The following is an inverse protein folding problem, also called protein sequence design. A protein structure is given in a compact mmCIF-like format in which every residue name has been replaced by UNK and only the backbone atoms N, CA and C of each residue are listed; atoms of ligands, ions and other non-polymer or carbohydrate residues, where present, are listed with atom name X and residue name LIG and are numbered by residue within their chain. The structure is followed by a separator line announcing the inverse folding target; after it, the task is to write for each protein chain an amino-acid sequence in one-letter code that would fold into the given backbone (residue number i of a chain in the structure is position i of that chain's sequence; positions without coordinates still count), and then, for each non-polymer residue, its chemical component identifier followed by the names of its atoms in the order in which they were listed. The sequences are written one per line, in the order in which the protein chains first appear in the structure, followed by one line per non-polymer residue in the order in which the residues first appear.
data_IF_081647299750
#
_entry.id   IF_081647299750
#
_cell.length_a   1.000
_cell.length_b   1.000
_cell.length_c   1.000
_cell.angle_alpha   90.00
_cell.angle_beta   90.00
_cell.angle_gamma   90.00
#
_symmetry.space_group_name_H-M   'P 1'
#
loop_
_entity.id
_entity.type
_entity.pdbx_description
1 polymer ?
#
# COMPACT_ATOMS: atom_id res chain seq x y z
N UNK A 1 4.66 -13.28 20.80
CA UNK A 1 5.27 -12.64 19.61
C UNK A 1 4.51 -13.52 18.64
N UNK A 2 3.48 -13.07 17.82
CA UNK A 2 2.35 -13.58 16.81
C UNK A 2 2.92 -14.78 15.82
N UNK A 3 4.09 -13.66 14.95
CA UNK A 3 4.93 -13.77 13.86
C UNK A 3 5.72 -14.88 14.00
N UNK A 4 6.43 -14.74 15.58
CA UNK A 4 7.53 -15.96 15.94
C UNK A 4 6.48 -17.44 15.91
N UNK A 5 5.69 -17.46 16.48
CA UNK A 5 4.19 -18.27 16.95
C UNK A 5 3.75 -19.02 15.61
N UNK A 6 3.55 -18.44 14.86
CA UNK A 6 3.14 -18.73 13.53
C UNK A 6 4.22 -19.33 12.85
N UNK A 7 5.31 -18.67 12.55
CA UNK A 7 6.42 -19.34 12.22
C UNK A 7 7.09 -20.43 12.65
N UNK A 8 7.23 -20.90 13.78
CA UNK A 8 7.53 -21.87 14.55
C UNK A 8 6.24 -22.78 14.41
N UNK A 9 5.34 -22.72 14.29
CA UNK A 9 4.02 -23.71 14.29
C UNK A 9 4.20 -24.30 12.89
N UNK A 10 4.44 -23.91 11.58
CA UNK A 10 5.14 -24.27 10.22
C UNK A 10 5.90 -24.72 10.12
N UNK A 11 7.09 -24.65 10.66
CA UNK A 11 8.56 -25.20 10.26
C UNK A 11 9.36 -25.64 11.65
N UNK A 12 9.47 -26.83 10.99
CA UNK A 12 11.08 -27.35 11.65
C UNK A 12 11.89 -26.35 11.89
N UNK A 13 12.94 -26.36 12.78
CA UNK A 13 14.55 -25.61 13.45
C UNK A 13 14.95 -26.25 11.99
N UNK A 14 15.09 -27.27 11.46
CA UNK A 14 15.97 -28.13 10.18
C UNK A 14 14.99 -27.24 8.50
N UNK A 15 14.08 -27.62 8.89
CA UNK A 15 13.07 -26.31 7.81
C UNK A 15 13.87 -24.65 7.19
N UNK A 16 13.58 -24.41 9.02
CA UNK A 16 14.03 -22.96 8.87
C UNK A 16 15.74 -22.51 8.45
N UNK A 17 16.59 -23.51 9.04
CA UNK A 17 17.72 -23.96 8.40
C UNK A 17 18.34 -24.03 7.27
N UNK A 18 16.85 -24.20 6.32
CA UNK A 18 17.12 -24.43 4.99
C UNK A 18 16.75 -22.78 4.52
N UNK A 19 15.85 -21.75 5.29
CA UNK A 19 15.28 -20.96 4.57
C UNK A 19 16.13 -19.92 4.77
N UNK A 20 16.62 -19.89 6.33
CA UNK A 20 17.57 -18.66 6.72
C UNK A 20 18.72 -19.33 6.78
N UNK A 21 20.17 -18.36 7.18
CA UNK A 21 21.41 -18.39 7.90
C UNK A 21 21.41 -18.81 9.33
N UNK A 22 21.95 -20.49 9.73
CA UNK A 22 21.77 -20.93 10.61
C UNK A 22 21.92 -20.05 12.01
N UNK A 23 22.59 -19.07 12.06
CA UNK A 23 23.11 -18.51 13.09
C UNK A 23 21.95 -17.76 13.66
N UNK A 24 21.06 -16.95 12.47
CA UNK A 24 19.89 -16.22 12.72
C UNK A 24 18.74 -17.47 13.03
N UNK A 25 18.46 -18.66 12.75
CA UNK A 25 17.74 -19.59 13.15
C UNK A 25 18.02 -19.72 14.50
N UNK A 26 19.81 -20.09 15.04
CA UNK A 26 20.06 -20.01 16.29
C UNK A 26 19.43 -19.44 17.08
N UNK A 27 19.29 -17.94 16.96
CA UNK A 27 19.27 -16.96 17.94
C UNK A 27 17.69 -16.36 17.78
N UNK A 28 16.79 -17.10 16.88
CA UNK A 28 15.13 -17.12 16.88
C UNK A 28 14.84 -17.90 18.08
N UNK A 29 15.35 -19.14 17.83
CA UNK A 29 14.97 -20.55 18.69
C UNK A 29 15.01 -20.15 20.30
N UNK A 30 16.83 -19.60 20.31
CA UNK A 30 17.22 -19.89 21.57
C UNK A 30 16.45 -18.43 22.62
N UNK A 31 16.90 -17.45 21.86
CA UNK A 31 16.70 -16.26 22.72
C UNK A 31 15.48 -15.56 22.12
N UNK A 32 14.21 -16.04 20.98
CA UNK A 32 13.32 -15.13 21.23
C UNK A 32 13.73 -13.88 20.80
N UNK A 33 14.70 -13.38 19.73
CA UNK A 33 14.71 -12.50 19.15
C UNK A 33 13.54 -11.89 18.35
N UNK A 34 13.40 -10.68 18.55
CA UNK A 34 12.14 -9.97 17.75
C UNK A 34 12.68 -9.54 15.91
N UNK A 35 12.06 -10.35 15.32
CA UNK A 35 12.95 -10.34 14.13
C UNK A 35 11.88 -9.14 13.55
N UNK A 36 12.71 -8.48 12.67
CA UNK A 36 11.60 -7.24 12.00
C UNK A 36 11.22 -8.46 11.18
N UNK A 37 9.58 -7.76 10.47
CA UNK A 37 8.90 -8.36 9.56
C UNK A 37 9.68 -8.69 8.58
N UNK A 38 9.96 -7.65 8.02
CA UNK A 38 10.51 -7.63 6.90
C UNK A 38 11.91 -8.63 6.47
N UNK A 39 12.45 -8.94 7.61
CA UNK A 39 13.67 -10.07 7.17
C UNK A 39 12.89 -11.54 6.75
N UNK A 40 11.76 -11.37 7.89
CA UNK A 40 10.65 -13.01 7.72
C UNK A 40 10.42 -13.32 6.50
N UNK A 41 9.57 -11.84 5.83
CA UNK A 41 8.68 -11.82 4.79
C UNK A 41 9.66 -11.75 3.15
N UNK A 42 10.91 -11.46 3.81
CA UNK A 42 11.96 -11.34 2.57
C UNK A 42 12.08 -12.98 1.79
N UNK A 43 11.58 -13.99 2.66
CA UNK A 43 12.08 -15.45 2.43
C UNK A 43 10.65 -16.64 2.59
N UNK A 44 9.63 -16.06 3.79
CA UNK A 44 8.69 -16.80 3.44
C UNK A 44 7.32 -15.74 3.33
N UNK A 45 5.97 -16.31 2.17
CA UNK A 45 4.93 -15.71 2.49
C UNK A 45 4.08 -15.61 3.48
N UNK A 46 4.10 -14.38 4.22
CA UNK A 46 3.67 -14.05 6.13
C UNK A 46 2.31 -14.34 5.88
N UNK A 47 1.85 -13.79 4.35
CA UNK A 47 0.03 -13.58 4.76
C UNK A 47 -0.20 -15.17 4.13
N UNK A 48 0.17 -15.91 3.18
CA UNK A 48 -0.47 -16.70 2.74
C UNK A 48 0.15 -18.37 3.61
N UNK A 49 1.05 -18.33 3.93
CA UNK A 49 1.65 -19.39 4.36
C UNK A 49 1.77 -19.39 6.04
N UNK A 50 1.61 -18.39 6.27
CA UNK A 50 1.67 -18.14 7.94
C UNK A 50 0.40 -17.53 8.65
N UNK A 51 -0.22 -17.04 7.79
CA UNK A 51 -1.77 -16.42 7.87
C UNK A 51 -1.86 -15.53 9.04
N UNK A 52 -0.39 -14.90 8.87
CA UNK A 52 0.03 -13.67 9.45
C UNK A 52 -0.94 -12.15 8.85
N UNK A 53 -1.82 -11.29 9.76
CA UNK A 53 -2.99 -10.96 9.31
C UNK A 53 -2.44 -9.02 9.81
N UNK A 54 -3.36 -7.98 8.77
CA UNK A 54 -3.03 -6.85 10.06
C UNK A 54 -3.18 -6.41 11.47
N UNK A 55 -4.11 -7.47 11.96
CA UNK A 55 -4.44 -7.54 13.33
C UNK A 55 -3.01 -7.96 14.46
N UNK A 56 -2.44 -8.96 13.61
CA UNK A 56 -1.05 -9.26 14.12
C UNK A 56 -0.03 -8.61 14.07
N UNK A 57 -0.08 -7.67 13.08
CA UNK A 57 1.11 -6.46 13.29
C UNK A 57 0.87 -6.05 13.94
N UNK A 58 -0.28 -5.44 14.44
CA UNK A 58 -0.35 -4.50 15.27
C UNK A 58 -0.09 -4.75 16.65
N UNK A 59 -1.04 -5.96 16.71
CA UNK A 59 -0.51 -6.65 18.33
C UNK A 59 0.77 -6.94 18.47
N UNK A 60 1.85 -7.10 17.38
CA UNK A 60 3.37 -8.01 17.77
C UNK A 60 4.07 -5.99 17.66
N UNK A 61 3.73 -4.62 17.08
CA UNK A 61 4.13 -3.71 17.22
C UNK A 61 3.26 -2.63 17.54
N UNK A 62 3.09 -2.61 18.82
CA UNK A 62 2.01 -1.58 19.35
C UNK A 62 2.49 -0.14 18.98
N UNK A 63 3.22 0.16 18.33
CA UNK A 63 4.12 1.38 18.48
C UNK A 63 3.82 1.97 17.18
N UNK A 64 3.42 0.76 16.27
CA UNK A 64 2.50 1.46 14.69
C UNK A 64 1.56 1.94 14.60
N UNK A 65 0.60 1.22 15.77
CA UNK A 65 -0.93 2.01 16.03
C UNK A 65 -1.11 3.34 16.31
N UNK A 66 0.11 4.55 16.61
CA UNK A 66 0.29 5.42 16.26
C UNK A 66 0.61 6.08 14.34
N UNK A 67 0.75 5.21 13.20
CA UNK A 67 0.66 5.84 12.08
C UNK A 67 -0.94 5.56 11.26
N UNK A 68 -0.99 6.65 11.16
CA UNK A 68 -2.59 6.92 10.04
C UNK A 68 -2.34 6.08 8.81
N UNK A 69 -1.08 5.59 8.73
CA UNK A 69 -0.81 4.59 7.08
C UNK A 69 -0.35 3.42 7.58
N UNK A 70 -0.46 2.94 8.78
CA UNK A 70 -0.18 1.72 9.47
C UNK A 70 -0.56 0.33 8.38
N UNK A 71 -1.43 0.47 8.24
CA UNK A 71 -1.61 -0.43 6.93
C UNK A 71 -0.85 -0.55 5.42
N UNK A 72 -0.32 0.54 4.97
CA UNK A 72 0.28 0.53 4.04
C UNK A 72 2.01 0.15 5.06
N UNK A 73 2.12 0.42 5.71
CA UNK A 73 3.36 0.32 6.19
C UNK A 73 3.76 -1.51 6.67
N UNK A 74 2.58 -1.94 6.97
CA UNK A 74 1.92 -3.58 6.41
C UNK A 74 2.41 -4.01 5.36
N UNK A 75 1.52 -3.47 4.57
CA UNK A 75 1.35 -4.28 2.89
C UNK A 75 2.88 -4.00 2.22
N UNK A 76 3.70 -2.98 2.95
CA UNK A 76 5.24 -2.86 2.64
C UNK A 76 6.11 -4.04 2.50
N UNK A 77 5.75 -4.46 4.30
CA UNK A 77 7.17 -5.06 5.51
C UNK A 77 6.54 -6.53 4.80
N UNK A 78 5.22 -7.09 4.67
CA UNK A 78 4.42 -8.13 4.35
C UNK A 78 5.20 -8.61 2.90
N UNK A 79 5.64 -7.66 2.09
CA UNK A 79 6.26 -7.93 0.66
C UNK A 79 8.22 -8.09 0.91
N UNK A 80 8.16 -7.96 1.96
CA UNK A 80 9.98 -7.96 2.76
C UNK A 80 10.48 -6.28 2.41
N UNK A 81 9.98 -5.39 2.00
CA UNK A 81 10.18 -3.84 1.74
C UNK A 81 10.09 -2.88 2.62
N UNK A 82 11.43 -2.42 3.31
CA UNK A 82 11.42 -1.40 4.09
C UNK A 82 10.26 0.24 3.70
N UNK A 83 10.32 0.77 4.27
CA UNK A 83 9.95 2.03 4.29
C UNK A 83 11.22 2.91 3.90
N UNK A 84 12.47 2.68 4.23
CA UNK A 84 13.41 3.24 3.17
C UNK A 84 13.40 2.64 1.84
N UNK A 85 13.32 1.35 1.63
CA UNK A 85 13.20 0.84 -0.05
C UNK A 85 12.44 1.23 -0.70
N UNK A 86 10.96 1.66 -0.43
CA UNK A 86 9.98 2.69 -0.55
C UNK A 86 10.21 3.58 -0.75
N UNK A 87 11.36 4.54 0.12
CA UNK A 87 11.70 6.16 -0.52
C UNK A 87 12.46 5.73 -1.65
N UNK A 88 13.50 4.94 -1.63
CA UNK A 88 15.00 5.00 -2.32
C UNK A 88 14.11 4.57 -3.57
N UNK A 89 13.09 3.47 -3.92
CA UNK A 89 12.12 3.55 -5.22
C UNK A 89 11.68 4.67 -6.00
N UNK A 90 11.13 5.30 -5.29
CA UNK A 90 10.81 6.58 -5.39
C UNK A 90 11.41 7.78 -5.47
N UNK A 91 12.65 8.00 -5.56
CA UNK A 91 13.61 8.82 -5.48
C UNK A 91 13.06 9.73 -4.40
N UNK A 92 12.74 9.58 -3.25
CA UNK A 92 12.24 10.50 -2.07
C UNK A 92 13.09 10.18 -0.93
N UNK A 93 12.89 11.12 0.00
CA UNK A 93 13.70 11.21 1.46
C UNK A 93 12.73 10.01 2.56
N UNK A 94 13.57 9.34 3.10
CA UNK A 94 12.89 8.51 3.63
C UNK A 94 12.46 8.88 4.98
N UNK A 95 13.08 10.03 6.03
CA UNK A 95 12.31 11.04 6.75
C UNK A 95 10.88 11.91 6.69
N UNK A 96 11.05 12.17 5.61
CA UNK A 96 9.82 13.02 4.60
C UNK A 96 8.64 11.91 4.51
N UNK A 97 9.24 10.80 3.93
CA UNK A 97 8.20 9.46 3.96
C UNK A 97 7.27 9.21 5.05
N UNK A 98 8.36 8.56 5.76
CA UNK A 98 8.01 8.11 7.22
C UNK A 98 7.52 9.29 8.04
N UNK A 99 7.23 10.56 7.85
CA UNK A 99 6.69 11.97 8.48
C UNK A 99 4.89 11.52 8.18
N UNK A 100 4.74 11.72 6.07
CA UNK A 100 3.58 11.12 5.84
C UNK A 100 2.79 9.59 6.62
N UNK A 101 3.73 8.89 6.81
CA UNK A 101 2.80 7.61 7.10
C UNK A 101 2.62 8.02 8.17
N UNK A 102 3.09 8.56 9.84
CA UNK A 102 2.51 9.00 11.33
C UNK A 102 1.46 9.68 10.53
N UNK A 103 1.52 11.20 9.99
CA UNK A 103 0.75 12.14 10.28
C UNK A 103 -0.52 11.58 9.07
N UNK A 104 -0.43 11.04 7.54
CA UNK A 104 -2.14 10.63 6.99
C UNK A 104 -1.69 11.10 5.64
N UNK A 105 -1.25 10.54 4.94
CA UNK A 105 -0.93 10.63 3.28
C UNK A 105 -1.96 11.54 2.54
N UNK A 106 -1.99 12.96 2.36
CA UNK A 106 -3.14 13.34 1.17
C UNK A 106 -3.42 12.91 0.07
N UNK A 107 -4.91 12.40 -0.47
CA UNK A 107 -4.99 11.91 -1.33
C UNK A 107 -5.14 13.05 -3.03
N UNK A 108 -5.29 13.91 -2.58
CA UNK A 108 -6.03 15.03 -4.09
C UNK A 108 -4.90 15.86 -4.20
N UNK A 109 -3.77 15.52 -4.02
CA UNK A 109 -2.73 16.69 -3.82
C UNK A 109 -1.99 16.48 -5.53
N UNK A 110 -1.74 15.50 -6.00
CA UNK A 110 -0.78 15.07 -6.67
C UNK A 110 0.47 14.85 -6.79
N UNK A 111 0.47 14.51 -5.24
CA UNK A 111 2.24 14.67 -4.55
C UNK A 111 2.78 12.91 -4.95
N UNK A 112 3.99 12.80 -5.20
CA UNK A 112 4.94 11.90 -5.17
C UNK A 112 4.91 10.81 -4.30
N UNK A 113 4.14 11.19 -2.64
CA UNK A 113 3.45 10.44 -1.90
C UNK A 113 2.24 9.65 -3.02
N UNK A 114 1.36 10.40 -3.07
CA UNK A 114 0.28 9.22 -3.54
C UNK A 114 0.58 8.33 -4.50
N UNK A 115 1.70 8.61 -5.58
CA UNK A 115 1.73 7.74 -5.90
C UNK A 115 2.88 6.67 -5.30
N UNK A 116 3.97 6.58 -4.13
CA UNK A 116 4.43 5.60 -3.73
C UNK A 116 3.25 4.38 -2.75
N UNK A 117 1.98 5.54 -1.96
CA UNK A 117 0.92 4.67 -1.56
C UNK A 117 0.03 3.87 -2.77
N UNK A 118 -0.28 4.18 -3.98
CA UNK A 118 -0.65 4.01 -4.74
C UNK A 118 -0.06 2.39 -5.17
N UNK A 119 1.22 2.39 -5.24
CA UNK A 119 2.18 1.49 -5.66
C UNK A 119 1.49 0.13 -4.95
N UNK A 120 1.76 0.70 -3.75
CA UNK A 120 2.25 -0.57 -2.73
C UNK A 120 1.15 -1.28 -1.93
N UNK A 121 -0.15 -0.30 -1.75
CA UNK A 121 -1.79 -0.67 -1.33
C UNK A 121 -2.02 -1.55 -2.17
N UNK A 122 -3.23 -2.57 -1.75
CA UNK A 122 -4.17 -3.47 -3.00
C UNK A 122 -5.22 -3.15 -3.14
N UNK A 123 -5.60 -2.04 -2.65
CA UNK A 123 -6.95 -1.07 -2.65
C UNK A 123 -7.07 -1.02 -4.58
N UNK A 124 -8.28 -0.50 -4.56
CA UNK A 124 -8.86 -1.29 -6.10
C UNK A 124 -9.85 0.47 -6.35
N UNK A 125 -9.86 0.88 -7.49
CA UNK A 125 -10.93 2.20 -7.91
C UNK A 125 -12.40 1.40 -8.51
N UNK A 126 -12.87 1.56 -8.07
CA UNK A 126 -14.68 1.36 -9.27
C UNK A 126 -14.42 2.32 -10.36
N UNK A 127 -14.70 1.94 -11.74
CA UNK A 127 -14.35 3.25 -13.12
C UNK A 127 -15.41 2.31 -13.54
N UNK A 128 -16.41 0.95 -13.23
CA UNK A 128 -16.44 0.26 -14.40
C UNK A 128 -18.30 1.24 -14.93
N UNK A 129 -17.87 1.45 -16.37
CA UNK A 129 -18.90 2.16 -16.97
C UNK A 129 -18.92 3.69 -17.30
N UNK A 130 -17.88 3.59 -17.17
CA UNK A 130 -16.95 5.20 -17.61
C UNK A 130 -16.10 4.86 -18.42
N UNK A 131 -15.40 5.55 -19.25
CA UNK A 131 -14.55 5.57 -20.03
C UNK A 131 -13.38 6.34 -19.43
N UNK A 132 -12.51 5.91 -19.29
CA UNK A 132 -11.15 7.14 -19.06
C UNK A 132 -10.43 7.30 -20.24
N UNK A 133 -9.52 8.42 -19.81
CA UNK A 133 -8.07 8.61 -20.44
C UNK A 133 -6.91 9.24 -19.69
N UNK A 134 -5.62 8.41 -19.71
CA UNK A 134 -4.60 8.85 -18.54
C UNK A 134 -3.21 9.73 -19.59
N UNK A 135 -3.06 10.68 -18.72
CA UNK A 135 -2.11 12.04 -19.25
C UNK A 135 -1.20 11.57 -18.18
N UNK A 136 -0.03 12.58 -18.32
CA UNK A 136 1.26 12.27 -17.57
C UNK A 136 0.87 12.95 -16.00
N UNK A 137 -0.05 12.95 -15.85
CA UNK A 137 0.03 14.27 -14.64
C UNK A 137 -1.77 13.96 -13.62
N UNK A 138 -2.59 13.33 -14.87
CA UNK A 138 -3.95 13.28 -14.20
C UNK A 138 -4.76 12.26 -15.31
N UNK A 139 -6.12 12.26 -14.37
CA UNK A 139 -6.69 11.06 -15.51
C UNK A 139 -8.21 11.81 -15.69
N UNK A 140 -8.75 11.91 -16.81
CA UNK A 140 -10.12 12.17 -17.29
C UNK A 140 -11.40 10.52 -17.21
N UNK A 141 -12.16 11.18 -16.18
CA UNK A 141 -13.29 9.74 -16.51
C UNK A 141 -14.13 11.02 -17.26
N UNK A 142 -14.95 10.07 -18.15
CA UNK A 142 -16.08 10.21 -18.89
C UNK A 142 -17.19 9.79 -18.65
N UNK A 143 -18.52 10.48 -18.46
CA UNK A 143 -19.97 9.54 -18.13
C UNK A 143 -20.95 10.33 -18.33
N UNK A 144 -21.99 9.46 -17.28
CA UNK A 144 -22.89 10.88 -17.10
C UNK A 144 -22.99 12.00 -15.91
N UNK A 145 -23.76 13.20 -15.96
CA UNK A 145 -23.35 13.75 -15.02
C UNK A 145 -23.54 12.93 -13.18
N UNK A 146 -24.41 12.23 -13.23
CA UNK A 146 -24.81 11.37 -11.94
C UNK A 146 -23.83 10.50 -11.44
N UNK A 147 -23.30 9.76 -12.32
CA UNK A 147 -22.21 8.85 -12.45
C UNK A 147 -21.10 9.77 -11.65
N UNK A 148 -20.56 10.73 -12.50
CA UNK A 148 -19.30 11.71 -12.08
C UNK A 148 -19.55 12.38 -10.58
N UNK A 149 -20.54 12.45 -10.46
CA UNK A 149 -20.94 12.87 -8.82
C UNK A 149 -20.91 12.40 -7.94
N UNK A 150 -21.37 11.18 -8.33
CA UNK A 150 -21.15 10.23 -7.80
C UNK A 150 -19.96 9.51 -6.75
N UNK A 151 -19.13 8.89 -8.38
CA UNK A 151 -17.85 9.11 -8.18
C UNK A 151 -16.93 10.13 -7.53
N UNK A 152 -16.86 11.03 -7.88
CA UNK A 152 -16.03 12.43 -7.45
C UNK A 152 -16.35 12.93 -5.58
N UNK A 153 -17.93 12.52 -5.56
CA UNK A 153 -18.37 12.92 -4.18
C UNK A 153 -17.97 11.66 -3.29
N UNK A 154 -17.46 10.43 -3.51
CA UNK A 154 -17.39 8.81 -2.95
C UNK A 154 -15.79 9.28 -2.44
N UNK A 155 -15.10 9.85 -3.71
CA UNK A 155 -13.70 10.01 -3.43
C UNK A 155 -12.83 11.28 -3.26
N UNK A 156 -13.62 12.15 -2.56
CA UNK A 156 -13.63 13.62 -1.60
C UNK A 156 -12.70 14.21 -3.06
N UNK A 157 -13.21 14.14 -4.66
CA UNK A 157 -12.16 15.03 -5.15
C UNK A 157 -12.86 16.65 -5.33
N UNK A 158 -11.66 17.21 -5.24
CA UNK A 158 -12.44 18.66 -5.70
C UNK A 158 -12.48 19.13 -6.66
N UNK A 159 -12.45 18.52 -8.03
CA UNK A 159 -12.43 19.00 -8.97
C UNK A 159 -13.62 19.24 -9.80
N UNK A 160 -14.21 19.95 -10.26
CA UNK A 160 -15.45 20.45 -11.11
C UNK A 160 -15.46 19.39 -12.12
N UNK A 161 -17.09 18.55 -12.58
CA UNK A 161 -17.39 18.47 -13.51
C UNK A 161 -18.01 19.13 -14.77
N UNK A 162 -16.95 19.30 -15.83
CA UNK A 162 -16.78 20.64 -16.58
C UNK A 162 -17.55 19.43 -18.59
N UNK A 163 -18.47 20.00 -18.46
CA UNK A 163 -18.70 19.79 -20.30
C UNK A 163 -17.86 20.16 -21.52
N UNK A 164 -16.98 18.98 -22.17
CA UNK A 164 -16.09 18.96 -23.24
C UNK A 164 -16.56 19.11 -24.63
N UNK A 165 -16.77 19.85 -25.44
CA UNK A 165 -17.52 20.33 -26.53
C UNK A 165 -16.94 19.57 -27.59
N UNK A 166 -15.85 19.15 -27.92
CA UNK A 166 -14.68 18.39 -28.46
C UNK A 166 -15.24 16.79 -28.54
N UNK A 167 -15.77 16.43 -26.69
CA UNK A 167 -15.77 15.27 -26.79
C UNK A 167 -17.07 15.02 -26.48
N UNK A 168 -18.46 15.99 -27.01
CA UNK A 168 -19.85 15.94 -26.29
C UNK A 168 -20.34 15.28 -25.11
N UNK A 169 -19.45 15.42 -23.93
CA UNK A 169 -19.69 15.03 -22.59
C UNK A 169 -19.17 15.21 -21.78
N UNK A 170 -19.27 15.14 -20.57
CA UNK A 170 -19.17 15.67 -19.08
C UNK A 170 -17.83 15.13 -19.07
N UNK A 171 -16.81 15.09 -17.78
CA UNK A 171 -15.51 14.42 -17.94
C UNK A 171 -15.37 14.85 -16.39
N UNK A 172 -14.41 14.47 -15.49
CA UNK A 172 -13.88 14.41 -14.15
C UNK A 172 -12.55 14.36 -14.59
N UNK A 173 -11.96 15.56 -14.54
CA UNK A 173 -10.11 15.30 -14.39
C UNK A 173 -9.42 15.92 -13.02
N UNK A 174 -8.94 15.00 -12.66
CA UNK A 174 -8.49 14.61 -11.31
C UNK A 174 -7.09 14.05 -11.36
N UNK A 175 -5.99 14.57 -10.25
CA UNK A 175 -4.67 14.10 -9.69
C UNK A 175 -4.81 13.08 -8.90
N UNK A 176 -3.59 12.60 -7.75
CA UNK A 176 -3.41 12.13 -6.67
C UNK A 176 -3.79 10.85 -6.68
N UNK A 177 -3.87 10.18 -5.31
CA UNK A 177 -4.01 8.91 -5.18
C UNK A 177 -4.85 8.30 -6.16
N UNK A 178 -6.25 8.43 -6.49
CA UNK A 178 -7.40 7.77 -7.23
C UNK A 178 -6.88 7.81 -9.05
N UNK A 179 -6.00 8.95 -9.64
CA UNK A 179 -5.63 8.72 -10.33
C UNK A 179 -4.07 8.05 -10.40
N UNK A 180 -3.02 7.62 -9.65
CA UNK A 180 -3.04 6.54 -9.49
C UNK A 180 -2.98 5.30 -9.55
N UNK A 181 -3.76 4.91 -8.68
CA UNK A 181 -4.78 3.99 -8.71
C UNK A 181 -5.02 3.52 -10.11
N UNK A 182 -5.41 4.27 -10.88
CA UNK A 182 -5.92 3.84 -12.19
C UNK A 182 -5.08 3.82 -12.90
N UNK A 183 -3.83 4.46 -13.15
CA UNK A 183 -2.36 4.74 -13.74
C UNK A 183 -1.93 3.12 -13.59
N UNK A 184 -2.08 2.72 -12.26
CA UNK A 184 -1.21 1.34 -12.18
C UNK A 184 -2.43 -0.07 -12.26
N UNK A 185 -3.17 0.31 -13.20
CA UNK A 185 -4.22 -0.75 -13.46
C UNK A 185 -5.21 -1.29 -12.38
N UNK A 186 -5.26 -0.43 -11.02
CA UNK A 186 -6.01 -0.92 -10.20
C UNK A 186 -7.44 -0.81 -9.95
N UNK A 187 -8.03 -0.85 -10.85
CA UNK A 187 -9.66 -0.94 -10.97
C UNK A 187 -10.24 -2.22 -11.46
N UNK A 188 -11.90 -1.98 -10.84
CA UNK A 188 -12.73 -3.31 -10.80
C UNK A 188 -13.39 -2.85 -11.35
#
# INVERSE_FOLDING_TARGET
MILLEKLFSKYTKKELEGIFPRQYVYELVNYRIHPKLTSIAGRVDVVNELNYTYEDFLADHENYAEYKESKLLFDLYKKGITAKDAAIKFDYNETSFLAYLRNGIPLNKGTKIEEIKSYYIEDKIDIKGMKHKIFNNHCELYASKEELEKFRDKHDIDEDIIYSETKETLHLAFTGYWFYLIKYEKVV
#
